data_IF_746252271722
#
_entry.id   IF_746252271722
#
_cell.length_a   1.000
_cell.length_b   1.000
_cell.length_c   1.000
_cell.angle_alpha   90.00
_cell.angle_beta   90.00
_cell.angle_gamma   90.00
#
_symmetry.space_group_name_H-M   'P 1'
#
loop_
_entity.id
_entity.type
_entity.pdbx_description
1 polymer ?
#
# COMPACT_ATOMS: atom_id res chain seq x y z
N UNK A 1 -1.56 -22.32 -1.69
CA UNK A 1 -2.78 -21.81 -0.96
C UNK A 1 -4.16 -21.45 -1.52
N UNK A 2 -5.02 -21.90 -1.11
CA UNK A 2 -6.67 -21.54 -1.71
C UNK A 2 -6.96 -20.04 -2.37
N UNK A 3 -6.02 -18.94 -1.45
CA UNK A 3 -6.02 -17.83 -2.04
C UNK A 3 -4.12 -17.73 -3.08
N UNK A 4 -4.39 -17.15 -4.32
CA UNK A 4 -3.06 -17.50 -5.39
C UNK A 4 -2.33 -16.20 -5.50
N UNK A 5 -3.18 -14.75 -5.35
CA UNK A 5 -2.98 -13.67 -5.62
C UNK A 5 -1.49 -13.07 -4.82
N UNK A 6 -0.76 -12.78 -5.31
CA UNK A 6 1.00 -12.14 -4.40
C UNK A 6 0.99 -10.78 -5.06
N UNK A 7 0.72 -9.82 -4.15
CA UNK A 7 0.84 -8.25 -3.66
C UNK A 7 0.22 -7.79 -2.67
N UNK A 8 0.40 -6.45 -2.38
CA UNK A 8 -0.12 -5.70 -0.96
C UNK A 8 -1.33 -5.84 -1.34
N UNK A 9 -2.16 -6.33 0.04
CA UNK A 9 -3.31 -6.27 -0.41
C UNK A 9 -4.43 -4.58 -0.10
N UNK A 10 -3.20 -3.84 0.22
CA UNK A 10 -3.78 -2.32 -0.15
C UNK A 10 -3.83 -1.66 -0.91
N UNK A 11 -3.65 -2.70 -2.34
CA UNK A 11 -3.40 -2.42 -3.42
C UNK A 11 -4.92 -3.04 -4.15
N UNK A 12 -6.07 -2.01 -4.17
CA UNK A 12 -7.62 -2.33 -4.94
C UNK A 12 -7.84 -3.41 -5.62
N UNK A 13 -7.15 -3.62 -6.71
CA UNK A 13 -6.71 -4.52 -7.87
C UNK A 13 -6.49 -6.05 -7.41
N UNK A 14 -5.27 -6.00 -6.11
CA UNK A 14 -5.02 -7.17 -5.44
C UNK A 14 -6.32 -7.64 -4.84
N UNK A 15 -6.48 -6.56 -3.64
CA UNK A 15 -7.43 -6.84 -2.87
C UNK A 15 -8.88 -7.34 -3.21
N UNK A 16 -9.37 -7.13 -3.89
CA UNK A 16 -10.76 -7.64 -5.58
C UNK A 16 -10.27 -8.87 -5.45
N UNK A 17 -9.23 -9.06 -6.31
CA UNK A 17 -8.59 -11.00 -6.42
C UNK A 17 -8.81 -11.50 -5.79
N UNK A 18 -8.28 -10.90 -4.82
CA UNK A 18 -8.36 -12.28 -3.35
C UNK A 18 -10.04 -12.40 -2.75
N UNK A 19 -10.92 -11.00 -3.08
CA UNK A 19 -12.02 -11.01 -2.81
C UNK A 19 -13.14 -12.18 -3.62
N UNK A 20 -12.73 -11.85 -4.84
CA UNK A 20 -13.35 -13.16 -5.81
C UNK A 20 -12.78 -14.59 -5.52
N UNK A 21 -11.19 -14.51 -5.44
CA UNK A 21 -11.05 -15.81 -5.12
C UNK A 21 -11.95 -16.38 -3.72
N UNK A 22 -11.98 -15.69 -2.81
CA UNK A 22 -12.85 -15.88 -1.69
C UNK A 22 -14.26 -16.16 -2.02
N UNK A 23 -14.74 -15.44 -2.90
CA UNK A 23 -16.68 -15.79 -3.14
C UNK A 23 -16.09 -16.90 -3.72
N UNK A 24 -15.23 -17.57 -4.76
CA UNK A 24 -15.35 -18.43 -5.14
C UNK A 24 -15.84 -19.50 -4.68
N UNK A 25 -13.96 -19.67 -3.46
CA UNK A 25 -14.36 -20.84 -2.86
C UNK A 25 -15.45 -20.86 -1.38
N UNK A 26 -16.06 -19.94 -1.15
CA UNK A 26 -17.16 -20.11 -0.18
C UNK A 26 -18.57 -20.23 -0.66
N UNK A 27 -18.78 -20.18 -2.27
CA UNK A 27 -19.84 -20.69 -2.92
C UNK A 27 -19.96 -21.88 -3.42
N UNK A 28 -18.36 -22.36 -3.67
CA UNK A 28 -18.08 -23.73 -4.01
C UNK A 28 -18.30 -24.64 -2.62
N UNK A 29 -17.97 -24.53 -1.39
CA UNK A 29 -17.95 -25.36 0.11
C UNK A 29 -19.78 -24.92 0.49
N UNK A 30 -20.51 -23.80 -0.02
CA UNK A 30 -21.91 -23.73 0.64
C UNK A 30 -22.67 -22.89 -0.74
N UNK A 31 -23.02 -23.70 -1.31
CA UNK A 31 -23.89 -23.75 -2.92
C UNK A 31 -25.08 -23.05 -2.79
N UNK A 32 -25.70 -23.18 -1.10
CA UNK A 32 -27.29 -23.04 -0.81
C UNK A 32 -26.67 -21.00 -1.25
N UNK A 33 -25.48 -20.78 -0.40
CA UNK A 33 -25.39 -18.88 -0.18
C UNK A 33 -24.76 -18.72 -1.28
N UNK A 34 -24.21 -19.17 -2.24
CA UNK A 34 -23.81 -18.62 -3.45
C UNK A 34 -24.32 -17.26 -4.27
N UNK A 35 -26.18 -16.94 -3.70
CA UNK A 35 -26.31 -16.31 -4.33
C UNK A 35 -25.99 -14.88 -3.30
N UNK A 36 -25.91 -15.09 -2.03
CA UNK A 36 -25.77 -13.87 -1.09
C UNK A 36 -24.17 -13.61 -1.27
N UNK A 37 -23.00 -14.34 -1.22
CA UNK A 37 -21.62 -14.36 -1.70
C UNK A 37 -21.58 -13.25 -2.53
N UNK A 38 -21.94 -13.75 -3.99
CA UNK A 38 -21.49 -12.97 -5.13
C UNK A 38 -22.41 -11.41 -4.95
N UNK A 39 -23.70 -11.25 -4.43
CA UNK A 39 -24.15 -9.68 -4.26
C UNK A 39 -23.21 -9.51 -3.23
N UNK A 40 -22.73 -9.91 -2.08
CA UNK A 40 -21.46 -9.14 -1.73
C UNK A 40 -20.43 -8.70 -2.01
N UNK A 41 -19.67 -9.73 -3.02
CA UNK A 41 -18.57 -9.76 -3.86
C UNK A 41 -19.20 -8.38 -4.24
N UNK A 42 -20.45 -7.90 -5.07
CA UNK A 42 -20.92 -6.67 -5.95
C UNK A 42 -20.63 -5.58 -5.04
N UNK A 43 -21.19 -5.56 -4.16
CA UNK A 43 -21.18 -4.59 -2.97
C UNK A 43 -19.79 -3.92 -2.96
N UNK A 44 -18.69 -4.86 -2.43
CA UNK A 44 -17.85 -4.40 -2.53
C UNK A 44 -16.67 -4.03 -3.69
N UNK A 45 -16.87 -4.56 -4.55
CA UNK A 45 -16.25 -3.84 -6.17
C UNK A 45 -16.92 -2.97 -6.62
N UNK A 46 -18.19 -1.95 -6.28
CA UNK A 46 -18.94 -0.67 -6.32
C UNK A 46 -17.81 0.09 -5.27
N UNK A 47 -17.90 -0.51 -3.93
CA UNK A 47 -17.18 0.40 -2.77
C UNK A 47 -15.84 0.63 -3.27
N UNK A 48 -14.94 -0.22 -3.60
CA UNK A 48 -13.73 -0.10 -4.03
C UNK A 48 -13.27 0.52 -5.06
N UNK A 49 -14.39 0.50 -6.17
CA UNK A 49 -14.15 1.32 -7.48
C UNK A 49 -14.60 3.26 -7.27
N UNK A 50 -15.58 3.29 -6.47
CA UNK A 50 -15.74 4.64 -6.00
C UNK A 50 -14.43 5.09 -5.25
N UNK A 51 -14.03 4.00 -4.32
CA UNK A 51 -12.50 4.79 -2.99
C UNK A 51 -11.34 4.62 -3.88
N UNK A 52 -11.17 3.99 -5.01
CA UNK A 52 -9.90 4.54 -5.74
C UNK A 52 -10.36 5.28 -6.95
N UNK A 53 -11.03 5.82 -7.02
CA UNK A 53 -11.19 7.04 -8.34
C UNK A 53 -11.19 8.56 -7.23
N UNK A 54 -11.77 8.19 -6.22
CA UNK A 54 -11.54 9.41 -5.11
C UNK A 54 -10.09 9.46 -4.83
N UNK A 55 -9.24 8.64 -4.41
CA UNK A 55 -7.99 8.52 -4.06
C UNK A 55 -7.07 9.08 -5.12
N UNK A 56 -7.26 8.66 -6.02
CA UNK A 56 -6.64 8.91 -7.36
C UNK A 56 -7.14 10.82 -7.46
N UNK A 57 -8.04 10.98 -7.67
CA UNK A 57 -8.26 12.47 -7.62
C UNK A 57 -7.96 13.00 -6.85
N UNK A 58 -7.46 12.42 -5.20
CA UNK A 58 -7.08 13.49 -4.16
C UNK A 58 -5.65 13.37 -4.73
N UNK A 59 -5.17 12.61 -4.80
CA UNK A 59 -3.37 12.94 -5.07
C UNK A 59 -2.97 13.21 -6.36
N UNK A 60 -4.34 14.10 -7.73
CA UNK A 60 -3.97 14.72 -8.22
C UNK A 60 -3.86 15.57 -7.92
N UNK A 61 -5.27 16.37 -7.17
CA UNK A 61 -5.81 17.52 -6.82
C UNK A 61 -4.68 18.48 -5.74
N UNK A 62 -3.78 17.68 -4.71
CA UNK A 62 -2.47 17.87 -4.23
C UNK A 62 -1.65 17.72 -4.99
N UNK A 63 -1.24 17.81 -6.02
CA UNK A 63 -0.13 17.93 -7.07
C UNK A 63 0.90 17.06 -6.51
N UNK A 64 0.54 15.89 -5.89
CA UNK A 64 1.18 14.48 -5.53
C UNK A 64 1.93 13.98 -6.14
N UNK A 65 1.66 13.56 -7.74
CA UNK A 65 1.75 12.69 -8.68
C UNK A 65 3.07 12.55 -8.87
N UNK A 66 3.87 11.67 -9.08
CA UNK A 66 5.40 11.48 -9.05
C UNK A 66 6.10 12.07 -7.73
N UNK A 67 5.35 12.49 -7.11
CA UNK A 67 6.73 12.88 -6.04
C UNK A 67 7.18 11.94 -5.17
N UNK A 68 8.45 12.11 -5.31
CA UNK A 68 9.64 11.05 -4.70
C UNK A 68 9.21 11.01 -3.40
N UNK A 69 9.34 9.95 -2.61
CA UNK A 69 9.07 9.86 -1.08
C UNK A 69 9.97 8.46 -0.42
N UNK A 70 10.31 8.30 0.62
CA UNK A 70 10.92 7.40 1.39
C UNK A 70 10.01 6.47 2.08
N UNK A 71 9.50 5.40 1.98
CA UNK A 71 8.53 4.37 2.52
C UNK A 71 8.55 3.37 2.42
N UNK A 72 8.02 3.10 3.95
CA UNK A 72 7.65 1.54 4.17
C UNK A 72 7.51 0.24 3.57
N UNK A 73 8.52 -0.63 3.74
CA UNK A 73 8.22 -1.74 2.58
C UNK A 73 6.79 -2.48 2.07
N UNK A 74 6.27 -2.61 3.57
CA UNK A 74 4.81 -3.14 3.26
C UNK A 74 3.95 -1.95 3.34
N UNK A 75 3.97 -0.44 2.67
CA UNK A 75 3.45 0.65 2.16
C UNK A 75 3.64 1.01 0.45
N UNK A 76 5.40 0.55 -0.29
CA UNK A 76 5.72 -0.20 -1.42
C UNK A 76 4.96 0.47 -2.47
N UNK A 77 4.14 -1.06 -2.63
CA UNK A 77 3.03 -0.91 -3.44
C UNK A 77 1.83 -0.25 -3.59
N UNK A 78 1.26 0.29 -2.60
CA UNK A 78 0.22 1.07 -2.35
C UNK A 78 0.25 2.33 -2.69
N UNK A 79 2.01 2.49 -2.47
CA UNK A 79 2.37 3.95 -2.80
C UNK A 79 2.49 3.87 -4.10
N UNK A 80 3.00 3.04 -5.30
CA UNK A 80 3.19 3.43 -5.98
C UNK A 80 1.98 3.36 -7.19
N UNK A 81 1.32 2.53 -6.33
CA UNK A 81 0.17 2.63 -7.23
C UNK A 81 -0.87 4.09 -7.02
N UNK A 82 -0.64 4.66 -6.01
CA UNK A 82 -1.38 6.01 -6.02
C UNK A 82 -0.69 6.80 -6.90
N UNK A 83 0.15 6.66 -7.71
CA UNK A 83 1.55 7.29 -8.34
C UNK A 83 2.21 8.24 -8.24
N UNK A 84 2.60 7.64 -6.61
CA UNK A 84 4.37 8.40 -5.83
C UNK A 84 5.07 7.54 -6.41
N UNK A 85 6.38 8.33 -6.37
CA UNK A 85 7.86 7.58 -6.21
C UNK A 85 8.41 6.90 -5.39
N UNK A 86 8.04 5.86 -4.95
CA UNK A 86 9.26 5.24 -4.10
C UNK A 86 11.05 5.36 -4.35
N UNK A 87 11.60 5.89 -3.73
CA UNK A 87 12.81 5.96 -3.89
C UNK A 87 14.16 5.31 -2.79
N UNK A 88 13.56 4.82 -1.95
CA UNK A 88 14.33 4.00 -1.11
C UNK A 88 12.89 3.14 -0.45
N UNK A 89 13.22 1.89 0.21
CA UNK A 89 12.74 1.55 1.49
C UNK A 89 13.27 1.40 2.49
N UNK A 90 12.43 1.51 3.74
CA UNK A 90 12.39 0.82 4.98
C UNK A 90 11.74 -0.01 5.65
N UNK A 91 12.43 -0.71 6.95
CA UNK A 91 11.18 -1.73 7.70
C UNK A 91 11.31 -1.55 8.86
N UNK A 92 10.70 -1.48 9.62
CA UNK A 92 10.19 -1.20 11.45
C UNK A 92 11.38 -1.20 12.09
N UNK A 93 11.98 -0.43 13.28
CA UNK A 93 12.76 0.03 13.66
C UNK A 93 13.82 -1.50 14.55
N UNK A 94 12.66 -2.42 14.67
CA UNK A 94 13.12 -3.51 15.64
C UNK A 94 13.68 -4.88 14.18
N UNK A 95 13.54 -4.53 13.30
CA UNK A 95 14.17 -5.43 12.07
C UNK A 95 15.32 -4.58 11.07
N UNK A 96 14.80 -3.13 11.15
CA UNK A 96 15.94 -2.17 10.13
C UNK A 96 17.09 -2.70 10.67
N UNK A 97 18.29 -2.48 9.93
CA UNK A 97 19.47 -2.03 10.08
C UNK A 97 20.40 -0.50 10.09
N UNK A 98 21.13 -0.59 10.41
CA UNK A 98 22.24 0.81 10.42
C UNK A 98 22.60 0.89 9.23
N UNK A 99 23.25 0.08 8.63
CA UNK A 99 23.37 -0.09 7.05
C UNK A 99 22.04 0.65 6.04
N UNK A 100 21.00 -0.69 6.74
CA UNK A 100 20.05 -0.16 5.65
C UNK A 100 19.33 1.21 5.63
N UNK A 101 19.16 2.28 7.15
CA UNK A 101 19.41 3.53 6.86
C UNK A 101 20.18 4.45 6.47
N UNK A 102 21.23 3.98 6.64
CA UNK A 102 22.49 5.05 5.97
C UNK A 102 21.77 4.91 4.13
N UNK A 103 21.82 4.00 3.79
CA UNK A 103 21.66 3.37 2.60
C UNK A 103 20.27 4.49 2.12
N UNK A 104 19.18 3.84 3.05
CA UNK A 104 17.61 5.18 2.39
C UNK A 104 18.20 6.55 2.93
N UNK A 105 19.20 7.36 3.68
CA UNK A 105 19.24 8.15 3.59
C UNK A 105 20.26 9.08 2.77
N UNK A 106 21.37 8.13 2.25
CA UNK A 106 22.02 8.82 0.84
C UNK A 106 21.29 8.42 -0.02
N UNK A 107 20.45 7.77 -0.47
CA UNK A 107 19.83 7.99 -1.43
C UNK A 107 18.20 8.99 -1.62
N UNK A 108 18.03 8.87 -0.33
CA UNK A 108 17.05 10.23 -0.62
C UNK A 108 17.34 11.85 -0.85
N UNK A 109 18.14 11.48 0.36
CA UNK A 109 18.97 13.06 0.14
C UNK A 109 19.74 13.32 -1.74
N UNK A 110 20.33 12.22 -2.07
CA UNK A 110 20.45 12.75 -3.57
C UNK A 110 19.12 12.76 -4.72
N UNK A 111 18.18 13.01 -4.07
CA UNK A 111 16.91 12.69 -4.66
C UNK A 111 15.57 13.64 -4.91
N UNK A 112 15.98 14.39 -3.77
CA UNK A 112 14.59 15.23 -3.02
C UNK A 112 13.39 14.72 -2.62
N UNK A 113 13.45 14.15 -1.98
CA UNK A 113 12.40 13.21 -0.96
C UNK A 113 11.48 14.54 -0.53
N UNK A 114 10.16 14.25 -0.55
CA UNK A 114 9.14 14.94 0.11
C UNK A 114 8.65 15.24 1.14
N UNK A 115 8.08 13.53 1.28
CA UNK A 115 7.86 12.86 3.01
C UNK A 115 8.18 11.72 2.66
N UNK A 116 7.93 11.02 4.23
CA UNK A 116 8.32 10.17 4.48
C UNK A 116 6.93 9.30 5.40
N UNK A 117 6.95 7.98 4.25
CA UNK A 117 5.17 7.29 4.59
C UNK A 117 5.29 5.92 5.88
N UNK A 118 5.02 5.51 6.20
CA UNK A 118 5.76 4.40 7.65
C UNK A 118 4.31 3.99 7.35
N UNK A 119 4.64 2.27 7.87
CA UNK A 119 3.28 1.66 8.44
C UNK A 119 2.85 1.74 10.03
N UNK A 120 1.69 1.92 9.99
CA UNK A 120 1.44 2.00 11.75
C UNK A 120 1.43 0.69 12.17
N UNK A 121 1.67 -0.52 11.67
CA UNK A 121 1.71 -1.81 12.53
C UNK A 121 3.13 -1.76 12.50
N UNK A 122 4.30 -1.01 12.41
CA UNK A 122 5.73 -1.73 12.19
C UNK A 122 6.07 0.06 13.58
N UNK A 123 4.80 0.68 13.45
CA UNK A 123 5.26 2.09 14.38
C UNK A 123 5.86 2.75 13.47
N UNK A 124 6.02 4.50 14.38
CA UNK A 124 6.13 5.59 13.03
C UNK A 124 7.96 6.23 13.92
N UNK A 125 8.15 5.77 14.24
CA UNK A 125 9.07 6.29 15.06
C UNK A 125 10.05 6.76 14.22
N UNK A 126 11.10 5.31 13.67
CA UNK A 126 11.91 5.45 12.53
C UNK A 126 11.60 6.72 11.62
N UNK A 127 10.17 6.31 10.52
CA UNK A 127 10.10 7.29 9.75
C UNK A 127 10.15 8.87 10.12
N UNK A 128 9.73 8.84 11.40
CA UNK A 128 9.47 10.35 11.95
C UNK A 128 11.21 10.68 12.12
N UNK A 129 12.34 9.90 12.62
CA UNK A 129 13.35 10.57 12.74
C UNK A 129 14.12 10.32 11.32
N UNK A 130 13.57 9.37 10.18
CA UNK A 130 14.12 10.31 8.64
C UNK A 130 13.61 11.10 8.30
N UNK A 131 12.60 11.62 8.59
CA UNK A 131 11.62 12.79 8.07
C UNK A 131 12.50 14.08 8.29
N UNK A 132 12.64 13.76 10.02
CA UNK A 132 13.34 15.20 10.92
C UNK A 132 14.81 15.12 10.04
N UNK A 133 15.50 13.81 9.56
CA UNK A 133 16.59 14.27 9.33
C UNK A 133 17.21 14.53 7.73
N UNK A 134 15.81 14.28 6.82
CA UNK A 134 15.86 14.61 5.50
C UNK A 134 15.07 16.17 5.36
N UNK A 135 14.31 17.28 6.21
CA UNK A 135 13.77 17.66 6.65
C UNK A 135 12.24 17.79 5.25
N UNK A 136 11.77 16.69 5.53
CA UNK A 136 10.65 15.61 4.35
C UNK A 136 9.29 15.71 5.81
#
# INVERSE_FOLDING_TARGET
ALVRETGGLCVPETYLAVCREVSDVLSSEYPERNALYQQRLEVIENDLKGLRDELLEKVRQAGMTSAKVLVSNYQADFVSWLGLEPIATFVGSDIETVAGIEHCIKKAEAQGVRFVIANKQEGTALAKALAERLGA
#
